data_IF_059606913919
#
_entry.id   IF_059606913919
#
_cell.length_a   1.000
_cell.length_b   1.000
_cell.length_c   1.000
_cell.angle_alpha   90.00
_cell.angle_beta   90.00
_cell.angle_gamma   90.00
#
_symmetry.space_group_name_H-M   'P 1'
#
loop_
_entity.id
_entity.type
_entity.pdbx_description
1 polymer ?
#
# COMPACT_ATOMS: atom_id res chain seq x y z
N UNK A 1 31.13 -33.18 -6.42
CA UNK A 1 31.29 -32.67 -4.98
C UNK A 1 31.31 -31.56 -4.42
N UNK A 2 32.60 -30.49 -5.28
CA UNK A 2 32.13 -28.96 -4.92
C UNK A 2 31.20 -28.60 -5.53
N UNK A 3 30.18 -29.02 -7.11
CA UNK A 3 29.47 -27.95 -7.37
C UNK A 3 28.04 -28.63 -6.97
N UNK A 4 27.86 -29.93 -6.30
CA UNK A 4 26.62 -30.17 -5.64
C UNK A 4 26.96 -29.37 -4.94
N UNK A 5 27.74 -29.21 -3.79
CA UNK A 5 27.86 -27.94 -2.85
C UNK A 5 27.33 -26.33 -3.42
N UNK A 6 27.49 -26.00 -4.13
CA UNK A 6 27.33 -24.68 -4.37
C UNK A 6 25.64 -24.64 -5.13
N UNK A 7 25.40 -25.67 -6.00
CA UNK A 7 24.44 -25.66 -6.27
C UNK A 7 23.10 -25.64 -4.96
N UNK A 8 23.15 -26.48 -4.39
CA UNK A 8 22.34 -26.25 -2.60
C UNK A 8 22.56 -25.02 -2.28
N UNK A 9 23.77 -24.40 -1.83
CA UNK A 9 24.05 -23.11 -1.35
C UNK A 9 23.13 -22.13 -2.28
N UNK A 10 22.77 -22.15 -3.94
CA UNK A 10 21.95 -21.12 -4.50
C UNK A 10 20.58 -21.52 -4.28
N UNK A 11 20.15 -22.69 -4.27
CA UNK A 11 18.74 -23.31 -4.23
C UNK A 11 18.19 -22.53 -2.90
N UNK A 12 18.98 -23.00 -1.76
CA UNK A 12 18.95 -22.20 -0.33
C UNK A 12 18.45 -20.61 -0.23
N UNK A 13 19.45 -20.06 -1.05
CA UNK A 13 19.41 -18.88 -1.34
C UNK A 13 18.12 -18.11 -1.66
N UNK A 14 17.82 -18.53 -2.90
CA UNK A 14 16.71 -18.18 -3.94
C UNK A 14 15.66 -19.00 -2.80
N UNK A 15 15.21 -19.84 -2.34
CA UNK A 15 14.05 -20.34 -1.51
C UNK A 15 13.73 -19.10 -0.66
N UNK A 16 14.60 -18.72 0.48
CA UNK A 16 14.59 -17.71 1.03
C UNK A 16 14.16 -16.34 0.73
N UNK A 17 15.11 -15.85 -0.44
CA UNK A 17 14.64 -14.59 -0.89
C UNK A 17 12.52 -14.70 -2.02
N UNK A 18 12.47 -15.80 -1.77
CA UNK A 18 10.79 -16.38 -3.02
C UNK A 18 10.35 -16.22 -1.69
N UNK A 19 10.53 -16.67 -0.36
CA UNK A 19 9.61 -16.65 0.70
C UNK A 19 9.19 -15.06 1.27
N UNK A 20 10.14 -14.55 1.30
CA UNK A 20 10.17 -13.09 1.40
C UNK A 20 9.33 -12.35 0.73
N UNK A 21 9.95 -12.45 -0.41
CA UNK A 21 9.06 -11.50 -1.49
C UNK A 21 7.42 -11.74 -1.45
N UNK A 22 7.40 -13.09 -1.37
CA UNK A 22 5.56 -13.47 -1.58
C UNK A 22 4.75 -13.34 -0.03
N UNK A 23 5.49 -13.28 1.27
CA UNK A 23 5.27 -12.67 2.38
C UNK A 23 4.94 -11.01 2.05
N UNK A 24 5.94 -10.24 1.68
CA UNK A 24 5.56 -8.87 1.50
C UNK A 24 4.42 -8.82 0.44
N UNK A 25 4.45 -9.26 -0.38
CA UNK A 25 3.70 -9.35 -1.49
C UNK A 25 2.22 -9.68 -1.01
N UNK A 26 2.14 -10.53 -0.21
CA UNK A 26 0.90 -11.10 1.06
C UNK A 26 0.58 -9.55 1.50
N UNK A 27 1.42 -8.88 2.59
CA UNK A 27 1.21 -7.87 3.16
C UNK A 27 0.80 -7.09 2.09
N UNK A 28 1.36 -6.49 0.93
CA UNK A 28 0.55 -5.37 0.55
C UNK A 28 -0.81 -5.98 -0.14
N UNK A 29 -0.91 -7.43 -0.51
CA UNK A 29 -2.39 -7.40 -1.19
C UNK A 29 -3.37 -7.42 0.36
N UNK A 30 -3.30 -7.15 0.92
CA UNK A 30 -3.72 -7.61 2.59
C UNK A 30 -4.41 -6.22 2.52
N UNK A 31 -3.30 -5.19 2.47
CA UNK A 31 -3.18 -4.02 3.07
C UNK A 31 -3.64 -3.12 2.09
N UNK A 32 -3.82 -3.28 0.78
CA UNK A 32 -4.35 -3.05 -0.29
C UNK A 32 -6.08 -3.12 -0.49
N UNK A 33 -6.09 -4.68 0.19
CA UNK A 33 -7.89 -5.13 0.24
C UNK A 33 -8.41 -4.44 1.11
N UNK A 34 -8.01 -3.95 2.54
CA UNK A 34 -8.06 -3.11 3.87
C UNK A 34 -8.04 -1.99 3.44
N UNK A 35 -7.70 -1.51 2.37
CA UNK A 35 -7.66 -0.08 1.81
C UNK A 35 -9.45 0.13 0.89
N UNK A 36 -9.27 -0.75 0.36
CA UNK A 36 -10.02 -1.21 -0.84
C UNK A 36 -11.57 -1.21 -0.17
N UNK A 37 -11.66 -1.96 1.20
CA UNK A 37 -12.84 -2.16 1.98
C UNK A 37 -12.82 -1.45 2.52
N UNK A 38 -11.99 -0.70 3.80
CA UNK A 38 -12.00 0.27 5.42
C UNK A 38 -12.23 1.20 4.75
N UNK A 39 -11.51 2.00 3.46
CA UNK A 39 -11.92 3.32 3.69
C UNK A 39 -12.60 3.68 2.96
N UNK A 40 -13.42 3.13 2.04
CA UNK A 40 -14.83 3.48 1.28
C UNK A 40 -15.43 3.23 2.43
N UNK A 41 -15.84 2.62 3.33
CA UNK A 41 -16.83 2.45 4.45
C UNK A 41 -16.24 3.52 5.52
N UNK A 42 -15.01 4.03 5.97
CA UNK A 42 -14.91 5.19 6.76
C UNK A 42 -14.81 6.92 5.95
N UNK A 43 -14.91 6.43 4.64
CA UNK A 43 -15.53 7.79 4.28
C UNK A 43 -16.98 7.92 4.20
N UNK A 44 -18.02 6.80 3.93
CA UNK A 44 -19.06 6.97 4.21
C UNK A 44 -19.99 7.05 5.55
N UNK A 45 -18.74 6.46 6.55
CA UNK A 45 -19.16 6.48 7.65
C UNK A 45 -19.09 7.96 8.26
N UNK A 46 -17.82 9.01 8.16
CA UNK A 46 -17.43 9.85 8.45
C UNK A 46 -18.40 10.89 7.63
N UNK A 47 -18.24 11.07 5.97
CA UNK A 47 -19.17 11.96 5.75
C UNK A 47 -20.41 11.75 5.59
N UNK A 48 -21.41 10.56 6.12
CA UNK A 48 -22.67 10.42 6.67
C UNK A 48 -23.06 11.43 8.23
N UNK A 49 -21.85 11.35 8.85
CA UNK A 49 -21.88 12.23 10.30
C UNK A 49 -21.74 13.73 10.07
N UNK A 50 -20.72 14.08 9.11
CA UNK A 50 -19.87 15.37 9.03
C UNK A 50 -20.90 16.05 7.58
N UNK A 51 -20.77 15.94 6.88
CA UNK A 51 -21.59 16.23 5.49
C UNK A 51 -22.90 16.20 5.64
N UNK A 52 -23.50 15.53 6.69
CA UNK A 52 -24.84 14.88 6.21
C UNK A 52 -25.12 14.01 5.19
N UNK A 53 -26.73 13.37 4.99
CA UNK A 53 -26.85 12.31 4.51
C UNK A 53 -26.34 12.48 2.63
N UNK A 54 -25.84 11.53 1.99
CA UNK A 54 -25.15 11.53 0.65
C UNK A 54 -26.19 11.71 -0.16
N UNK A 55 -26.80 12.64 -0.54
CA UNK A 55 -28.55 12.49 -1.24
C UNK A 55 -29.61 11.62 -0.92
N UNK A 56 -29.62 10.69 -1.85
CA UNK A 56 -30.29 8.95 -1.53
C UNK A 56 -29.89 7.68 -1.33
N UNK A 57 -28.27 8.02 -0.64
CA UNK A 57 -27.62 7.16 -0.59
C UNK A 57 -27.63 6.82 1.06
N UNK A 58 -28.73 5.50 1.58
CA UNK A 58 -29.09 6.12 2.91
C UNK A 58 -28.35 5.02 3.68
N UNK A 59 -27.78 3.96 2.69
CA UNK A 59 -27.11 2.74 2.85
C UNK A 59 -25.77 2.66 2.62
N UNK A 60 -24.71 1.94 3.68
CA UNK A 60 -23.23 1.50 3.17
C UNK A 60 -23.36 1.21 1.62
N UNK A 61 -24.20 -0.42 1.34
CA UNK A 61 -24.68 -1.41 0.35
C UNK A 61 -24.74 -0.64 -1.07
N UNK A 62 -25.60 0.58 -0.86
CA UNK A 62 -25.92 1.44 -1.80
C UNK A 62 -24.72 2.24 -2.27
N UNK A 63 -24.28 2.74 -1.52
CA UNK A 63 -22.99 3.67 -1.75
C UNK A 63 -21.86 2.52 -2.54
N UNK A 64 -21.45 1.28 -1.67
CA UNK A 64 -20.94 0.63 -2.87
C UNK A 64 -21.20 0.17 -4.18
N UNK A 65 -22.33 -0.37 -4.18
CA UNK A 65 -23.16 -0.80 -5.98
C UNK A 65 -22.76 0.62 -6.84
N UNK A 66 -23.34 2.07 -5.89
CA UNK A 66 -22.76 3.33 -7.04
C UNK A 66 -21.27 3.51 -7.11
N UNK A 67 -20.61 3.79 -5.96
CA UNK A 67 -18.99 3.94 -6.45
C UNK A 67 -18.28 2.24 -7.71
N UNK A 68 -18.91 1.21 -7.71
CA UNK A 68 -19.07 -0.14 -8.37
C UNK A 68 -18.84 0.54 -9.66
N UNK A 69 -20.34 0.24 -9.89
CA UNK A 69 -20.66 1.58 -10.72
C UNK A 69 -20.20 2.45 -12.06
N UNK A 70 -20.20 3.59 -10.74
CA UNK A 70 -19.08 4.57 -11.71
C UNK A 70 -17.41 4.23 -12.01
N UNK A 71 -16.94 3.34 -11.61
CA UNK A 71 -16.09 2.71 -11.68
C UNK A 71 -15.81 1.68 -13.27
N UNK A 72 -16.98 0.83 -13.21
CA UNK A 72 -17.54 0.75 -14.39
C UNK A 72 -17.92 1.56 -15.86
N UNK A 73 -18.12 2.58 -15.59
CA UNK A 73 -18.62 3.40 -16.30
C UNK A 73 -17.33 4.63 -16.56
N UNK A 74 -16.09 4.07 -15.60
CA UNK A 74 -15.05 5.05 -16.23
C UNK A 74 -14.75 6.05 -15.77
N UNK A 75 -15.38 6.72 -15.12
CA UNK A 75 -15.78 8.26 -14.20
C UNK A 75 -14.49 8.56 -13.79
N UNK A 76 -13.51 9.36 -14.39
CA UNK A 76 -12.19 9.39 -13.23
C UNK A 76 -11.77 9.65 -12.13
N UNK A 77 -13.21 10.57 -11.76
CA UNK A 77 -13.25 10.72 -10.33
C UNK A 77 -13.54 9.59 -9.32
N UNK A 78 -13.99 8.44 -9.77
CA UNK A 78 -14.29 7.49 -8.78
C UNK A 78 -13.22 6.28 -8.59
N UNK A 79 -12.45 6.40 -9.92
CA UNK A 79 -11.25 5.71 -9.65
C UNK A 79 -10.14 6.67 -8.76
N UNK A 80 -9.95 7.88 -8.67
CA UNK A 80 -9.46 9.21 -8.04
C UNK A 80 -9.56 8.78 -6.59
N UNK A 81 -10.85 8.38 -6.57
CA UNK A 81 -11.12 8.70 -4.59
C UNK A 81 -11.09 6.94 -4.26
N UNK A 82 -11.24 5.84 -5.27
CA UNK A 82 -10.44 4.42 -5.06
C UNK A 82 -8.83 4.54 -4.87
N UNK A 83 -8.16 5.14 -5.81
CA UNK A 83 -6.88 5.28 -5.93
C UNK A 83 -6.39 6.30 -4.75
N UNK A 84 -7.24 7.21 -4.48
CA UNK A 84 -6.61 8.18 -3.87
C UNK A 84 -5.66 7.69 -1.86
N UNK A 85 -6.51 6.48 -1.78
CA UNK A 85 -5.77 6.16 -0.42
C UNK A 85 -4.79 5.13 -0.70
N UNK A 86 -4.26 4.43 -2.07
CA UNK A 86 -3.23 3.75 -2.35
C UNK A 86 -2.20 4.78 -2.65
N UNK A 87 -2.73 6.06 -3.44
CA UNK A 87 -1.62 6.97 -3.68
C UNK A 87 -1.25 7.50 -2.43
N UNK A 88 -2.04 8.12 -1.48
CA UNK A 88 -1.64 7.74 0.24
C UNK A 88 -0.69 7.18 0.76
N UNK A 89 -1.24 6.01 0.97
CA UNK A 89 -0.14 4.78 1.42
C UNK A 89 1.22 5.17 1.05
N UNK A 90 1.11 5.16 -0.92
CA UNK A 90 2.32 4.85 -1.69
C UNK A 90 3.80 6.46 -1.05
N UNK A 91 2.40 7.72 -1.04
CA UNK A 91 3.38 8.65 -0.55
C UNK A 91 3.97 8.88 1.35
N UNK A 92 3.08 8.28 2.17
CA UNK A 92 3.57 7.63 2.96
C UNK A 92 4.64 6.87 3.29
N UNK A 93 4.93 5.65 2.31
CA UNK A 93 5.58 4.62 2.04
C UNK A 93 7.09 5.55 1.53
N UNK A 94 6.99 6.56 0.53
CA UNK A 94 7.90 7.63 -0.32
C UNK A 94 8.22 8.57 1.16
N UNK A 95 7.76 8.91 1.76
CA UNK A 95 8.15 9.50 2.95
C UNK A 95 9.11 9.03 3.76
N UNK A 96 8.52 7.86 4.45
CA UNK A 96 9.42 7.17 5.17
C UNK A 96 10.47 6.37 4.28
N UNK A 97 10.49 5.94 3.25
CA UNK A 97 11.72 5.56 2.50
C UNK A 97 12.84 6.89 2.50
N UNK A 98 12.26 8.22 1.74
CA UNK A 98 13.06 8.83 1.92
C UNK A 98 13.78 9.71 3.12
N UNK A 99 13.11 9.57 4.06
CA UNK A 99 13.46 9.74 5.25
C UNK A 99 14.50 8.75 5.68
N UNK A 100 14.64 7.43 5.35
CA UNK A 100 15.50 6.55 5.94
C UNK A 100 16.52 6.71 5.14
N UNK A 101 16.67 7.02 3.92
CA UNK A 101 17.64 7.55 2.81
C UNK A 101 18.30 8.57 3.51
N UNK A 102 17.74 9.71 3.25
CA UNK A 102 18.65 11.06 4.22
C UNK A 102 19.47 10.85 5.41
N UNK A 103 18.58 9.96 6.44
CA UNK A 103 19.01 9.38 7.27
C UNK A 103 20.35 8.88 7.55
N UNK A 104 20.38 7.88 6.51
CA UNK A 104 21.51 7.00 6.05
C UNK A 104 22.68 7.77 5.31
N UNK A 105 22.64 8.76 4.77
CA UNK A 105 23.32 9.82 3.99
C UNK A 105 24.13 10.74 5.60
N UNK A 106 23.33 10.86 6.26
CA UNK A 106 23.96 11.39 7.48
C UNK A 106 25.21 10.58 8.50
N UNK A 107 25.50 9.28 8.72
CA UNK A 107 25.94 9.00 9.16
C UNK A 107 27.19 8.64 9.14
N UNK A 108 27.14 8.52 7.35
CA UNK A 108 29.05 8.56 7.04
C UNK A 108 29.57 10.16 6.94
N UNK A 109 28.53 11.52 7.09
CA UNK A 109 29.36 12.63 7.10
C UNK A 109 30.29 12.68 8.24
N UNK A 110 29.76 11.63 9.87
CA UNK A 110 29.87 12.02 10.96
C UNK A 110 31.41 11.25 10.92
N UNK A 111 31.77 10.37 10.15
CA UNK A 111 33.00 9.15 10.53
C UNK A 111 34.34 10.14 9.85
N UNK A 112 33.84 11.32 8.65
CA UNK A 112 35.22 11.65 8.15
C UNK A 112 35.38 13.33 8.77
N UNK A 113 34.36 13.48 9.79
CA UNK A 113 34.98 14.56 10.66
C UNK A 113 35.51 14.09 12.17
N UNK A 114 35.74 12.76 12.14
CA UNK A 114 36.30 11.84 13.82
C UNK A 114 37.78 11.96 13.39
N UNK A 115 38.63 11.62 12.00
CA UNK A 115 39.79 11.11 11.24
C UNK A 115 40.71 12.99 11.51
#
# INVERSE_FOLDING_TARGET
>A
MANDRMENERSSEQGWAWQRLKTEAFRLLVLLALGMWLVPALIFLVGSRILGPYGDIDTLATFYIDLFGSLLEGRGIAWLLVSSLYLFLSLIRLLTGLWRVIHHSAARRKGLAAE
#
